data_IF_261789784700
#
_entry.id   IF_261789784700
#
_cell.length_a   1.000
_cell.length_b   1.000
_cell.length_c   1.000
_cell.angle_alpha   90.00
_cell.angle_beta   90.00
_cell.angle_gamma   90.00
#
_symmetry.space_group_name_H-M   'P 1'
#
loop_
_entity.id
_entity.type
_entity.pdbx_description
1 polymer ?
#
# COMPACT_ATOMS: atom_id res chain seq x y z
N UNK A 1 -2.92 -8.95 3.01
CA UNK A 1 -3.15 -9.03 1.50
C UNK A 1 -3.55 -7.58 1.12
N UNK A 2 -2.86 -7.40 -0.23
CA UNK A 2 -3.52 -6.06 -1.16
C UNK A 2 -5.03 -6.20 -1.75
N UNK A 3 -5.90 -5.56 -1.52
CA UNK A 3 -7.52 -5.50 -2.12
C UNK A 3 -7.09 -4.03 -3.07
N UNK A 4 -6.53 -4.26 -4.46
CA UNK A 4 -6.32 -3.43 -5.33
C UNK A 4 -8.17 -3.61 -5.76
N UNK A 5 -8.33 -2.32 -6.66
CA UNK A 5 -9.39 -2.12 -7.10
C UNK A 5 -10.20 -0.43 -6.98
N UNK A 6 -10.20 -0.27 -5.62
CA UNK A 6 -10.17 1.45 -5.11
C UNK A 6 -9.22 2.41 -5.52
N UNK A 7 -8.13 2.13 -6.32
CA UNK A 7 -7.43 2.83 -7.23
C UNK A 7 -7.42 3.58 -8.59
N UNK A 8 -8.63 2.65 -9.21
CA UNK A 8 -8.90 2.81 -10.43
C UNK A 8 -10.46 3.01 -10.88
N UNK A 9 -11.33 2.08 -9.77
CA UNK A 9 -12.57 1.20 -10.29
C UNK A 9 -13.64 2.88 -9.70
N UNK A 10 -13.21 3.57 -9.44
CA UNK A 10 -14.58 4.91 -9.52
C UNK A 10 -14.21 5.54 -10.87
N UNK A 11 -13.11 5.93 -11.54
CA UNK A 11 -12.62 6.86 -12.66
C UNK A 11 -12.63 5.83 -13.64
N UNK A 12 -13.06 4.36 -13.92
CA UNK A 12 -13.51 3.24 -14.79
C UNK A 12 -14.94 3.01 -14.82
N UNK A 13 -15.84 3.72 -13.96
CA UNK A 13 -17.57 3.70 -13.93
C UNK A 13 -17.51 2.43 -12.96
N UNK A 14 -16.82 1.77 -12.67
CA UNK A 14 -16.93 0.57 -11.78
C UNK A 14 -17.70 0.13 -10.23
N UNK A 15 -17.66 1.97 -10.05
CA UNK A 15 -17.92 2.27 -8.48
C UNK A 15 -16.54 2.23 -7.47
N UNK A 16 -16.74 2.09 -6.39
CA UNK A 16 -15.63 2.51 -5.48
C UNK A 16 -15.03 0.75 -5.45
N UNK A 17 -15.18 -0.24 -5.62
CA UNK A 17 -14.33 -1.03 -5.37
C UNK A 17 -14.62 -2.34 -6.19
N UNK A 18 -13.61 -2.90 -6.88
CA UNK A 18 -13.61 -3.88 -8.04
C UNK A 18 -13.73 -5.26 -7.62
N UNK A 19 -14.20 -5.70 -6.26
CA UNK A 19 -14.61 -7.02 -5.93
C UNK A 19 -15.74 -6.60 -4.50
N UNK A 20 -16.15 -7.96 -4.05
CA UNK A 20 -16.66 -7.86 -2.88
C UNK A 20 -15.83 -7.67 -1.85
N UNK A 21 -16.63 -6.96 -0.59
CA UNK A 21 -16.63 -6.20 0.79
C UNK A 21 -17.57 -6.58 1.45
N UNK A 22 -17.88 -7.18 1.78
CA UNK A 22 -18.97 -8.04 2.37
C UNK A 22 -18.31 -8.49 3.47
N UNK A 23 -18.88 -9.23 4.73
CA UNK A 23 -19.04 -9.98 5.21
C UNK A 23 -18.21 -11.89 4.78
N UNK A 24 -18.77 -12.27 3.82
CA UNK A 24 -18.29 -13.26 3.11
C UNK A 24 -17.35 -13.24 2.96
N UNK A 25 -16.27 -11.89 2.01
CA UNK A 25 -15.24 -11.93 1.61
C UNK A 25 -14.30 -11.73 2.71
N UNK A 26 -14.72 -11.38 3.58
CA UNK A 26 -13.70 -11.22 5.02
C UNK A 26 -13.50 -12.20 5.49
N UNK A 27 -14.75 -13.13 5.67
CA UNK A 27 -14.76 -14.75 6.52
C UNK A 27 -13.60 -15.21 5.39
N UNK A 28 -14.00 -15.01 4.29
CA UNK A 28 -12.69 -15.86 3.36
C UNK A 28 -11.48 -15.35 3.43
N UNK A 29 -10.93 -13.90 3.54
CA UNK A 29 -9.58 -13.49 4.28
C UNK A 29 -9.39 -14.18 5.82
N UNK A 30 -9.90 -14.25 6.56
CA UNK A 30 -9.99 -15.22 7.64
C UNK A 30 -9.61 -16.54 7.73
N UNK A 31 -10.16 -17.45 6.53
CA UNK A 31 -9.94 -18.59 6.32
C UNK A 31 -8.24 -18.81 6.01
N UNK A 32 -7.73 -17.69 5.65
CA UNK A 32 -6.12 -17.53 5.18
C UNK A 32 -5.76 -16.90 5.79
N UNK A 33 -5.85 -17.01 7.64
CA UNK A 33 -5.20 -16.34 8.62
C UNK A 33 -4.88 -15.03 8.13
N UNK A 34 -5.15 -14.02 7.33
CA UNK A 34 -5.14 -12.39 6.85
C UNK A 34 -5.48 -11.99 8.84
N UNK A 35 -4.56 -11.08 8.91
CA UNK A 35 -5.08 -9.99 9.91
C UNK A 35 -4.66 -8.53 9.60
N UNK A 36 -4.13 -8.37 8.50
CA UNK A 36 -3.89 -6.79 7.47
C UNK A 36 -4.44 -6.72 6.12
N UNK A 37 -5.42 -5.76 5.96
CA UNK A 37 -5.34 -5.43 4.32
C UNK A 37 -5.09 -4.49 3.81
N UNK A 38 -4.21 -4.03 2.64
CA UNK A 38 -3.44 -2.80 2.46
C UNK A 38 -4.91 -2.28 1.14
N UNK A 39 -5.28 -1.45 1.26
CA UNK A 39 -6.39 -0.35 0.52
C UNK A 39 -5.23 0.89 -0.33
N UNK A 40 -5.39 0.11 -1.48
CA UNK A 40 -4.77 1.09 -2.54
C UNK A 40 -6.24 2.49 -2.87
N UNK A 41 -5.97 3.27 -2.27
CA UNK A 41 -6.73 4.62 -2.38
C UNK A 41 -6.49 5.54 -3.99
N UNK A 42 -7.53 6.55 -4.97
CA UNK A 42 -7.05 7.62 -5.24
C UNK A 42 -7.37 8.55 -4.60
N UNK A 43 -6.53 9.55 -4.95
CA UNK A 43 -6.78 10.66 -4.40
C UNK A 43 -7.99 11.76 -5.47
N UNK A 44 -8.01 11.64 -6.31
CA UNK A 44 -9.27 12.25 -7.03
C UNK A 44 -10.61 11.68 -6.62
N UNK A 45 -10.53 10.59 -6.44
CA UNK A 45 -12.08 10.03 -6.00
C UNK A 45 -12.39 10.33 -4.62
N UNK A 46 -11.29 10.35 -3.73
CA UNK A 46 -11.58 10.38 -2.64
C UNK A 46 -11.87 11.92 -2.45
N UNK A 47 -11.39 13.35 -3.13
CA UNK A 47 -11.44 13.95 -2.90
C UNK A 47 -12.84 14.96 -4.24
N UNK A 48 -13.45 14.01 -5.14
CA UNK A 48 -14.45 14.39 -5.71
C UNK A 48 -13.88 15.06 -6.46
N UNK A 49 -12.84 14.64 -7.42
CA UNK A 49 -12.13 15.91 -8.19
C UNK A 49 -12.25 15.79 -9.73
N UNK A 50 -12.99 14.46 -10.57
CA UNK A 50 -12.86 14.08 -11.64
C UNK A 50 -14.64 13.79 -11.71
N UNK A 51 -14.90 13.06 -13.10
CA UNK A 51 -16.31 12.84 -13.75
C UNK A 51 -16.88 11.96 -13.53
N UNK A 52 -16.52 11.37 -12.32
CA UNK A 52 -17.66 9.78 -12.07
C UNK A 52 -18.24 10.52 -10.58
N UNK A 53 -19.17 10.57 -10.45
CA UNK A 53 -20.00 11.76 -9.83
C UNK A 53 -21.14 11.15 -8.61
N UNK A 54 -21.11 9.59 -8.98
CA UNK A 54 -22.09 8.38 -8.24
C UNK A 54 -20.73 7.89 -7.19
N UNK A 55 -19.03 8.02 -7.40
CA UNK A 55 -18.55 6.62 -6.77
C UNK A 55 -17.22 7.86 -6.13
N UNK A 56 -17.18 8.74 -6.18
CA UNK A 56 -16.02 9.86 -6.15
C UNK A 56 -16.86 10.62 -4.50
N UNK A 57 -15.86 11.14 -3.88
CA UNK A 57 -16.53 12.59 -3.13
C UNK A 57 -16.74 11.41 -1.44
N UNK A 58 -17.73 12.08 -1.23
CA UNK A 58 -18.69 11.56 0.19
C UNK A 58 -19.04 9.81 0.08
N UNK A 59 -19.42 9.44 -1.40
CA UNK A 59 -19.94 8.12 -1.48
C UNK A 59 -18.18 6.77 -1.61
N UNK A 60 -17.68 7.59 -1.93
CA UNK A 60 -16.12 7.29 -1.68
C UNK A 60 -15.64 6.90 -0.47
N UNK A 61 -15.65 8.18 -0.11
CA UNK A 61 -15.42 7.97 1.89
C UNK A 61 -15.95 7.49 2.95
N UNK A 62 -17.15 7.24 2.56
CA UNK A 62 -17.99 6.23 3.23
C UNK A 62 -18.41 4.98 2.68
N UNK A 63 -17.74 4.45 1.71
CA UNK A 63 -17.64 3.00 1.30
C UNK A 63 -16.32 2.36 1.85
N UNK A 64 -15.53 3.22 1.82
CA UNK A 64 -14.21 3.20 2.86
C UNK A 64 -14.14 2.77 4.23
N UNK A 65 -14.83 4.00 4.37
CA UNK A 65 -14.84 3.50 6.05
C UNK A 65 -15.79 2.37 6.02
N UNK A 66 -17.05 2.63 6.03
CA UNK A 66 -17.67 1.12 6.00
C UNK A 66 -16.96 -0.02 5.83
N UNK A 67 -16.04 -0.23 4.68
CA UNK A 67 -15.06 -1.47 4.73
C UNK A 67 -13.85 -1.56 5.86
N UNK A 68 -13.63 -0.64 6.30
CA UNK A 68 -12.43 -0.50 7.24
C UNK A 68 -12.89 -0.69 8.89
N UNK A 69 -14.42 -0.31 8.58
CA UNK A 69 -15.39 -1.04 9.89
C UNK A 69 -15.36 -1.90 10.14
N UNK A 70 -15.89 -3.13 9.65
CA UNK A 70 -16.20 -4.17 8.99
C UNK A 70 -14.93 -5.01 8.94
N UNK A 71 -13.48 -4.26 8.91
CA UNK A 71 -12.58 -5.01 8.68
C UNK A 71 -11.86 -5.11 10.16
N UNK A 72 -11.88 -3.95 11.07
CA UNK A 72 -11.75 -4.18 12.28
C UNK A 72 -12.63 -4.72 13.26
N UNK A 73 -14.07 -5.09 12.98
CA UNK A 73 -14.56 -5.89 13.75
C UNK A 73 -14.41 -7.09 13.26
N UNK A 74 -13.79 -7.21 12.17
CA UNK A 74 -13.29 -8.57 12.11
C UNK A 74 -11.70 -9.25 12.85
N UNK A 75 -11.02 -8.04 13.48
CA UNK A 75 -9.91 -7.96 13.88
C UNK A 75 -8.33 -8.05 13.19
N UNK A 76 -8.85 -7.37 11.42
CA UNK A 76 -8.46 -7.12 10.56
C UNK A 76 -8.26 -5.57 10.61
N UNK A 77 -6.55 -5.22 10.81
CA UNK A 77 -5.98 -3.90 10.49
C UNK A 77 -6.22 -3.43 8.98
N UNK A 78 -6.07 -2.31 9.00
CA UNK A 78 -6.18 -1.42 7.47
C UNK A 78 -4.99 -0.84 7.12
N UNK A 79 -4.37 -1.09 6.17
CA UNK A 79 -3.62 -0.06 5.77
C UNK A 79 -4.13 0.63 4.33
N UNK A 80 -4.63 2.11 4.76
CA UNK A 80 -4.47 2.75 3.65
C UNK A 80 -3.64 3.69 3.02
N UNK A 81 -2.85 3.18 1.92
CA UNK A 81 -2.15 3.92 0.98
C UNK A 81 -2.62 4.83 -0.08
N UNK A 82 -2.26 6.05 -0.44
CA UNK A 82 -2.25 6.82 -1.43
C UNK A 82 -1.45 6.13 -2.67
N UNK A 83 -2.42 5.70 -3.30
CA UNK A 83 -1.79 5.05 -4.68
C UNK A 83 -1.55 6.18 -6.28
N UNK A 84 -2.88 6.32 -6.17
CA UNK A 84 -2.84 7.25 -7.74
C UNK A 84 -3.09 8.60 -6.96
N UNK A 85 -2.61 9.25 -8.10
CA UNK A 85 -2.47 10.69 -7.39
C UNK A 85 -2.17 11.71 -9.22
N UNK A 86 -3.24 12.77 -9.34
CA UNK A 86 -3.26 13.42 -9.86
C UNK A 86 -3.01 15.18 -9.75
N UNK A 87 -1.78 15.54 -10.24
CA UNK A 87 -1.66 17.36 -9.45
C UNK A 87 -2.15 18.31 -10.78
N UNK A 88 -3.08 19.14 -10.41
CA UNK A 88 -3.69 19.95 -10.74
C UNK A 88 -3.66 20.15 -12.61
N UNK A 89 -4.04 20.13 -12.90
CA UNK A 89 -4.43 19.51 -14.46
C UNK A 89 -4.03 18.24 -15.25
N UNK A 90 -3.73 17.96 -14.51
CA UNK A 90 -3.17 16.04 -14.75
C UNK A 90 -4.26 14.98 -14.33
N UNK A 91 -4.75 14.15 -14.97
CA UNK A 91 -5.52 13.07 -14.30
C UNK A 91 -4.83 11.96 -13.59
N UNK A 92 -5.53 12.00 -12.20
CA UNK A 92 -5.25 11.25 -10.75
C UNK A 92 -5.31 9.41 -11.51
N UNK A 93 -5.33 8.81 -12.76
CA UNK A 93 -5.26 7.45 -13.31
C UNK A 93 -4.20 6.90 -13.50
N UNK A 94 -3.32 6.76 -12.72
CA UNK A 94 -1.85 5.94 -12.61
C UNK A 94 -1.61 7.14 -11.50
N UNK A 95 -0.31 5.90 -10.98
CA UNK A 95 0.70 6.54 -10.29
C UNK A 95 1.78 7.34 -10.87
N UNK A 96 2.53 8.75 -10.06
CA UNK A 96 3.86 9.68 -10.06
C UNK A 96 4.55 9.38 -9.56
N UNK A 97 5.87 10.11 -9.30
CA UNK A 97 6.86 10.32 -9.12
C UNK A 97 7.11 10.37 -7.72
N UNK A 98 5.98 11.29 -6.89
CA UNK A 98 5.74 11.62 -5.57
C UNK A 98 5.01 11.92 -5.53
N UNK A 99 3.82 12.19 -4.30
CA UNK A 99 2.70 12.65 -3.77
C UNK A 99 2.78 14.38 -4.21
N UNK A 100 1.57 15.15 -4.40
CA UNK A 100 1.90 15.91 -5.14
C UNK A 100 0.91 17.40 -3.77
N UNK A 101 1.26 18.67 -3.94
CA UNK A 101 1.17 19.92 -2.92
C UNK A 101 -0.35 19.95 -2.63
N UNK A 102 -0.56 19.79 -4.06
CA UNK A 102 -2.18 20.35 -4.35
C UNK A 102 -3.15 19.98 -4.35
N UNK A 103 -3.14 18.46 -4.25
CA UNK A 103 -4.12 17.59 -4.01
C UNK A 103 -3.77 16.39 -2.38
N UNK A 104 -2.77 15.98 -2.25
CA UNK A 104 -2.75 14.91 -1.52
C UNK A 104 -2.24 15.20 0.03
N UNK A 105 -1.72 16.51 0.38
CA UNK A 105 -1.94 16.95 1.20
C UNK A 105 -3.59 17.15 2.02
N UNK A 106 -4.72 18.17 1.01
CA UNK A 106 -5.90 18.20 1.27
C UNK A 106 -6.24 16.62 1.99
N UNK A 107 -5.82 15.56 0.74
CA UNK A 107 -6.07 14.27 1.16
C UNK A 107 -6.07 13.33 2.24
N UNK A 108 -4.74 13.59 2.32
CA UNK A 108 -4.22 13.38 3.73
C UNK A 108 -4.88 13.63 5.15
N UNK A 109 -4.97 15.12 4.98
CA UNK A 109 -5.87 15.49 5.99
C UNK A 109 -7.10 15.15 6.40
N UNK A 110 -7.55 14.87 5.04
CA UNK A 110 -9.51 14.28 4.92
C UNK A 110 -9.31 12.99 5.78
N UNK A 111 -8.53 12.14 4.64
CA UNK A 111 -8.21 10.61 5.58
C UNK A 111 -7.55 10.85 6.92
N UNK A 112 -6.82 11.05 7.20
CA UNK A 112 -6.54 11.41 8.91
C UNK A 112 -7.36 11.96 9.78
N UNK A 113 -8.14 12.70 9.37
CA UNK A 113 -9.13 13.15 10.25
C UNK A 113 -10.46 12.17 10.76
N UNK A 114 -10.55 11.47 9.22
CA UNK A 114 -11.82 10.85 9.34
C UNK A 114 -11.03 9.51 10.41
N UNK A 115 -10.25 8.79 10.18
CA UNK A 115 -9.55 7.32 10.90
C UNK A 115 -9.07 8.31 12.37
N UNK A 116 -8.87 9.46 12.48
CA UNK A 116 -7.92 9.74 14.03
C UNK A 116 -7.93 8.86 15.23
N UNK A 117 -9.50 8.55 15.64
CA UNK A 117 -9.66 7.37 16.58
C UNK A 117 -9.71 6.22 16.12
N UNK A 118 -9.75 5.53 15.01
CA UNK A 118 -9.36 4.37 14.27
C UNK A 118 -7.92 3.25 14.78
N UNK A 119 -7.93 2.80 15.97
CA UNK A 119 -6.68 2.06 16.23
C UNK A 119 -6.30 0.82 15.36
N UNK A 120 -7.30 0.65 14.26
CA UNK A 120 -6.94 -0.87 13.24
C UNK A 120 -6.72 -0.66 12.25
N UNK A 121 -5.78 1.37 11.83
CA UNK A 121 -5.48 2.01 10.92
C UNK A 121 -4.12 2.50 11.05
N UNK A 122 -3.43 2.05 9.98
CA UNK A 122 -1.92 2.68 9.42
C UNK A 122 -2.47 2.99 8.22
N UNK A 123 -1.50 4.40 8.39
CA UNK A 123 -1.10 5.29 7.22
C UNK A 123 -0.30 4.99 6.14
N UNK A 124 -0.10 5.07 5.09
CA UNK A 124 1.14 4.60 3.91
C UNK A 124 1.35 5.90 2.84
N UNK A 125 1.59 7.07 3.41
CA UNK A 125 1.49 8.11 2.88
C UNK A 125 1.48 8.37 1.50
N UNK A 126 2.40 7.72 0.89
CA UNK A 126 2.81 7.52 -0.86
C UNK A 126 3.21 5.78 -0.73
N UNK A 127 2.36 5.41 -2.30
CA UNK A 127 2.83 3.89 -2.61
C UNK A 127 4.27 4.01 -2.80
N UNK A 128 4.86 4.27 -3.88
CA UNK A 128 6.37 3.76 -4.50
C UNK A 128 6.74 5.31 -5.11
N UNK A 129 7.57 5.59 -4.39
CA UNK A 129 8.29 7.04 -4.46
C UNK A 129 9.55 6.77 -5.88
N UNK A 130 9.65 7.21 -6.98
CA UNK A 130 10.29 7.14 -8.13
C UNK A 130 11.11 8.05 -8.57
N UNK A 131 12.48 7.97 -9.46
CA UNK A 131 12.85 8.84 -10.52
C UNK A 131 13.13 10.16 -9.57
N UNK A 132 13.61 10.77 -8.66
CA UNK A 132 13.53 11.58 -7.80
C UNK A 132 15.00 11.05 -6.96
N UNK A 133 15.64 12.40 -6.37
CA UNK A 133 16.20 12.37 -5.39
C UNK A 133 15.70 12.07 -4.10
N UNK A 134 17.11 11.71 -3.15
CA UNK A 134 16.61 11.96 -1.58
C UNK A 134 16.32 13.15 -1.40
N UNK A 135 16.68 14.37 -1.47
CA UNK A 135 15.99 15.65 -1.17
C UNK A 135 14.67 15.64 -1.46
N UNK A 136 14.56 15.33 -2.82
CA UNK A 136 13.35 15.67 -3.03
C UNK A 136 11.81 14.72 -2.33
N UNK A 137 12.29 13.49 -2.47
CA UNK A 137 11.84 12.20 -1.09
C UNK A 137 11.65 13.33 0.09
N UNK A 138 12.46 13.96 0.69
CA UNK A 138 12.40 14.23 1.63
C UNK A 138 11.46 15.45 2.07
N UNK A 139 11.94 16.20 0.88
CA UNK A 139 11.81 17.80 1.38
C UNK A 139 10.31 18.32 0.14
N UNK A 140 10.08 17.92 -0.80
CA UNK A 140 9.61 17.93 -1.64
C UNK A 140 10.23 18.46 -2.63
N UNK A 141 10.35 18.94 -3.96
CA UNK A 141 10.88 19.51 -5.47
C UNK A 141 9.45 19.97 -6.77
N UNK A 142 10.24 20.87 -7.39
CA UNK A 142 9.37 21.30 -8.45
C UNK A 142 9.88 20.20 -9.46
N UNK A 143 8.96 19.45 -10.21
CA UNK A 143 8.72 18.38 -11.15
C UNK A 143 8.85 18.81 -12.59
N UNK A 144 9.48 17.99 -13.24
CA UNK A 144 9.52 18.54 -14.55
C UNK A 144 8.31 19.22 -15.55
N UNK A 145 7.08 17.83 -15.04
CA UNK A 145 5.87 18.37 -16.21
C UNK A 145 5.13 19.57 -15.10
N UNK A 146 6.01 20.48 -14.34
CA UNK A 146 4.95 21.92 -13.94
C UNK A 146 4.19 21.87 -12.39
N UNK A 147 4.60 20.67 -11.55
CA UNK A 147 3.76 20.62 -10.49
C UNK A 147 4.86 20.46 -8.97
N UNK A 148 4.61 20.95 -8.02
CA UNK A 148 5.32 20.69 -7.10
C UNK A 148 5.06 19.38 -6.29
N UNK A 149 6.15 18.79 -6.04
CA UNK A 149 5.95 17.48 -4.80
C UNK A 149 5.90 17.86 -3.76
N UNK A 150 5.28 16.59 -2.87
CA UNK A 150 5.14 17.04 -1.77
C UNK A 150 6.02 16.04 -0.93
N UNK A 151 7.06 16.10 -0.07
CA UNK A 151 8.14 15.13 0.26
C UNK A 151 7.52 14.66 1.53
N UNK A 152 8.19 13.32 2.24
CA UNK A 152 7.10 12.64 3.08
C UNK A 152 8.10 13.52 4.58
N UNK A 153 8.40 14.74 4.84
CA UNK A 153 8.46 15.44 5.60
C UNK A 153 6.88 16.19 5.83
N UNK A 154 6.80 16.96 4.58
CA UNK A 154 5.50 17.35 4.50
C UNK A 154 4.07 16.23 4.85
N UNK A 155 4.24 15.48 4.26
CA UNK A 155 3.16 14.46 4.49
C UNK A 155 2.88 13.81 5.53
N UNK A 156 4.23 13.36 6.67
CA UNK A 156 4.17 13.02 7.72
C UNK A 156 3.57 14.28 8.46
N UNK A 157 4.21 15.59 8.26
CA UNK A 157 3.41 16.38 9.59
C UNK A 157 1.69 16.98 9.04
N UNK A 158 1.41 16.14 7.81
CA UNK A 158 0.04 16.76 7.41
C UNK A 158 -1.16 15.34 8.39
N UNK A 159 -0.41 14.57 8.22
CA UNK A 159 -1.13 13.77 8.91
C UNK A 159 -1.38 13.59 10.83
N UNK A 160 0.29 14.05 11.22
CA UNK A 160 0.33 14.34 12.86
C UNK A 160 -0.89 15.65 13.12
N UNK A 161 -0.77 16.60 12.38
CA UNK A 161 -1.96 18.29 12.11
C UNK A 161 -2.94 17.73 12.36
N UNK A 162 -3.26 16.52 12.07
CA UNK A 162 -4.56 15.78 12.56
C UNK A 162 -5.24 15.32 14.23
N UNK A 163 -4.03 15.25 14.30
CA UNK A 163 -3.90 14.13 15.71
C UNK A 163 -3.86 13.17 15.89
N UNK A 164 -3.83 12.47 14.58
CA UNK A 164 -3.63 11.11 14.46
C UNK A 164 -2.27 10.23 14.85
N UNK A 165 -2.70 9.68 15.51
CA UNK A 165 -0.96 9.01 16.50
C UNK A 165 -1.07 7.64 15.72
N UNK A 166 -1.21 6.86 14.86
CA UNK A 166 -0.51 5.93 14.67
C UNK A 166 -0.28 5.26 13.37
N UNK A 167 0.48 4.20 13.17
CA UNK A 167 2.06 4.17 12.57
C UNK A 167 1.55 4.54 11.30
N UNK A 168 2.77 5.34 10.51
CA UNK A 168 3.06 5.80 9.50
C UNK A 168 3.84 4.56 8.62
N UNK A 169 3.51 3.88 7.49
CA UNK A 169 4.44 3.28 6.67
C UNK A 169 4.71 4.23 5.32
N UNK A 170 6.39 4.48 5.84
CA UNK A 170 7.43 5.12 4.77
C UNK A 170 8.21 4.21 3.80
N UNK A 171 7.53 4.44 2.54
CA UNK A 171 8.32 3.49 1.57
C UNK A 171 9.38 4.81 1.24
N UNK A 172 10.48 3.65 0.32
CA UNK A 172 11.53 4.53 -0.17
C UNK A 172 12.00 4.76 -1.66
N UNK A 173 12.45 4.56 -2.03
CA UNK A 173 12.63 5.10 -3.60
C UNK A 173 12.92 4.04 -4.34
N UNK A 174 13.14 3.82 -5.51
CA UNK A 174 12.80 2.82 -6.58
C UNK A 174 11.75 2.03 -6.90
N UNK A 175 10.76 2.37 -6.98
CA UNK A 175 9.12 2.36 -6.50
C UNK A 175 9.17 1.67 -5.26
N UNK A 176 9.64 1.82 -3.72
CA UNK A 176 9.34 1.33 -2.66
C UNK A 176 10.08 0.31 -2.26
N UNK A 177 11.49 -0.12 -3.04
CA UNK A 177 12.46 -1.09 -3.01
C UNK A 177 13.27 -0.61 -2.64
N UNK A 178 13.87 1.15 -2.46
CA UNK A 178 15.29 1.02 -2.04
C UNK A 178 14.88 1.79 -0.85
N UNK A 179 15.88 1.34 0.50
CA UNK A 179 15.49 1.54 1.37
C UNK A 179 16.53 2.46 2.45
N UNK A 180 17.60 2.95 1.13
CA UNK A 180 18.63 3.48 1.60
C UNK A 180 17.77 5.42 2.36
N UNK A 181 16.72 6.03 1.65
CA UNK A 181 16.09 7.00 2.59
C UNK A 181 15.92 7.06 3.89
N UNK A 182 15.43 5.83 3.89
CA UNK A 182 14.69 5.63 5.55
C UNK A 182 16.27 5.66 6.42
N UNK A 183 16.93 5.63 5.94
CA UNK A 183 18.52 5.90 7.18
C UNK A 183 19.12 7.26 7.18
N UNK A 184 18.76 7.40 6.04
CA UNK A 184 19.91 8.56 5.59
C UNK A 184 19.10 10.21 5.54
N UNK A 185 17.81 9.75 5.70
CA UNK A 185 16.83 11.22 5.34
C UNK A 185 15.47 10.91 5.62
N UNK A 186 14.98 10.16 6.82
CA UNK A 186 13.72 9.84 7.50
C UNK A 186 13.13 11.15 7.95
N UNK A 187 12.00 11.52 7.77
CA UNK A 187 11.27 12.44 8.44
C UNK A 187 11.09 12.31 9.90
N UNK A 188 10.65 13.65 10.63
CA UNK A 188 10.44 13.54 11.82
C UNK A 188 9.09 13.64 12.06
N UNK A 189 8.83 12.55 12.99
CA UNK A 189 7.64 12.11 13.37
C UNK A 189 7.67 12.53 14.88
N UNK A 190 6.89 13.65 15.32
CA UNK A 190 6.37 13.42 17.05
C UNK A 190 6.10 12.70 17.88
N UNK A 191 4.86 10.94 16.91
CA UNK A 191 4.42 10.65 17.41
C UNK A 191 5.40 9.23 17.73
N UNK A 192 6.84 9.30 16.97
CA UNK A 192 7.58 8.49 17.03
C UNK A 192 7.40 6.94 16.66
N UNK A 193 6.25 6.80 15.66
CA UNK A 193 5.60 5.90 14.92
C UNK A 193 5.82 5.40 13.51
N UNK A 194 6.98 5.92 13.29
CA UNK A 194 7.14 4.88 11.41
C UNK A 194 7.74 4.13 11.39
N UNK A 195 7.12 3.41 10.26
CA UNK A 195 7.38 2.25 9.90
C UNK A 195 7.73 2.28 8.78
N UNK A 196 9.34 1.36 8.38
CA UNK A 196 9.69 1.25 7.03
C UNK A 196 8.75 0.53 6.24
N UNK A 197 8.34 0.44 4.86
CA UNK A 197 7.69 0.16 4.02
C UNK A 197 9.31 -0.39 2.86
N UNK A 198 8.21 -1.37 2.27
CA UNK A 198 8.88 -2.06 1.39
C UNK A 198 8.18 -3.30 0.60
N UNK A 199 8.83 -2.68 -0.52
CA UNK A 199 8.24 -3.07 -2.44
C UNK A 199 9.36 -4.56 -2.63
N UNK A 200 8.78 -5.76 -3.20
CA UNK A 200 9.48 -6.59 -3.48
C UNK A 200 9.00 -7.52 -4.79
N UNK A 201 9.64 -7.16 -5.50
CA UNK A 201 8.88 -8.39 -7.10
C UNK A 201 10.62 -8.88 -7.63
N UNK A 202 10.40 -9.55 -8.00
CA UNK A 202 10.85 -10.55 -9.03
C UNK A 202 12.06 -10.20 -10.17
N UNK A 203 11.99 -8.76 -10.24
CA UNK A 203 12.46 -8.03 -11.58
C UNK A 203 13.13 -7.04 -10.64
N UNK A 204 13.67 -7.07 -9.25
CA UNK A 204 13.95 -5.91 -8.51
C UNK A 204 15.74 -6.21 -8.60
N UNK A 205 16.45 -5.77 -8.78
CA UNK A 205 18.08 -5.68 -8.22
C UNK A 205 18.36 -6.82 -6.91
N UNK A 206 17.49 -6.37 -5.71
CA UNK A 206 17.62 -7.17 -4.45
C UNK A 206 16.65 -8.39 -4.07
N UNK A 207 16.63 -9.32 -4.68
CA UNK A 207 16.00 -10.65 -4.90
C UNK A 207 16.74 -11.70 -4.21
N UNK A 208 17.34 -11.83 -3.44
CA UNK A 208 18.23 -12.65 -3.15
C UNK A 208 18.39 -12.63 -1.35
N UNK A 209 18.60 -14.05 -0.26
CA UNK A 209 18.19 -13.58 0.78
C UNK A 209 19.88 -12.88 1.28
N UNK A 210 20.91 -13.15 0.52
CA UNK A 210 22.24 -12.07 1.11
C UNK A 210 21.88 -10.53 1.07
N UNK A 211 21.06 -10.25 -0.54
CA UNK A 211 20.97 -9.26 -0.82
C UNK A 211 20.11 -8.16 0.47
N UNK A 212 18.98 -8.81 0.69
CA UNK A 212 18.07 -8.84 2.10
C UNK A 212 18.61 -8.84 3.17
N UNK A 213 19.67 -9.41 3.67
CA UNK A 213 20.35 -9.35 4.86
C UNK A 213 21.00 -8.13 5.23
N UNK A 214 21.79 -7.73 4.28
CA UNK A 214 22.59 -6.46 3.03
C UNK A 214 21.94 -4.92 3.23
N UNK A 215 20.84 -4.90 2.59
CA UNK A 215 20.56 -4.18 2.52
C UNK A 215 19.40 -3.39 3.04
N UNK A 216 18.62 -4.28 3.67
CA UNK A 216 17.13 -4.57 4.11
C UNK A 216 17.16 -4.76 5.62
N UNK A 217 17.91 -5.69 6.17
CA UNK A 217 18.51 -6.22 7.22
C UNK A 217 18.81 -4.97 8.45
N UNK A 218 19.37 -3.89 8.26
CA UNK A 218 20.45 -2.79 8.28
C UNK A 218 18.85 -1.74 8.91
N UNK A 219 18.20 -1.45 8.08
CA UNK A 219 16.59 -0.62 8.13
C UNK A 219 16.10 -1.56 9.36
N UNK A 220 15.30 -2.52 8.89
CA UNK A 220 14.29 -3.36 10.02
C UNK A 220 15.68 -3.88 11.55
N UNK A 221 16.51 -3.70 11.75
CA UNK A 221 17.49 -3.71 13.02
C UNK A 221 16.98 -2.52 13.78
N UNK A 222 16.65 -1.40 13.19
CA UNK A 222 16.40 -0.12 13.20
C UNK A 222 14.68 0.65 13.89
N UNK A 223 13.80 -0.08 12.81
CA UNK A 223 12.11 0.20 13.37
C UNK A 223 11.64 -0.55 12.62
N UNK A 224 10.73 -0.59 12.68
CA UNK A 224 9.57 -1.66 12.64
C UNK A 224 9.66 -1.56 10.98
N UNK A 225 9.52 -2.57 10.65
CA UNK A 225 9.50 -3.02 8.71
C UNK A 225 8.32 -4.05 8.33
N UNK A 226 7.63 -3.44 7.26
CA UNK A 226 6.51 -4.10 7.38
C UNK A 226 6.59 -4.07 5.10
N UNK A 227 6.46 -5.28 4.20
CA UNK A 227 6.88 -5.36 3.19
C UNK A 227 5.03 -4.99 2.59
N UNK A 228 4.85 -3.73 1.96
CA UNK A 228 3.88 -3.29 1.82
C UNK A 228 3.23 -3.88 0.39
N UNK A 229 4.00 -4.50 -0.33
CA UNK A 229 3.91 -5.47 -1.65
C UNK A 229 4.87 -6.49 -1.79
N UNK A 230 4.44 -7.67 -2.09
CA UNK A 230 5.50 -9.19 -2.76
C UNK A 230 4.56 -9.61 -3.98
N UNK A 231 5.28 -9.58 -4.52
CA UNK A 231 4.53 -10.10 -6.09
C UNK A 231 5.85 -10.54 -7.13
N UNK A 232 5.16 -11.71 -8.15
CA UNK A 232 6.11 -11.94 -9.30
C UNK A 232 5.06 -11.65 -10.19
N UNK A 233 5.86 -11.34 -11.65
CA UNK A 233 4.94 -11.65 -12.85
C UNK A 233 5.25 -12.89 -13.58
N UNK A 234 5.79 -14.02 -13.15
CA UNK A 234 6.36 -15.12 -13.57
C UNK A 234 5.36 -16.16 -12.95
N UNK A 235 4.28 -16.37 -11.61
CA UNK A 235 3.93 -16.80 -10.87
C UNK A 235 4.66 -18.05 -10.35
N UNK A 236 5.98 -17.78 -10.23
CA UNK A 236 7.02 -18.38 -9.04
C UNK A 236 6.69 -17.90 -8.18
N UNK A 237 6.99 -19.15 -6.94
CA UNK A 237 6.86 -18.67 -5.22
C UNK A 237 7.85 -19.23 -4.71
N UNK A 238 8.65 -19.23 -5.74
CA UNK A 238 10.01 -19.14 -4.87
C UNK A 238 10.77 -18.31 -4.08
N UNK A 239 10.58 -17.31 -4.51
CA UNK A 239 11.15 -15.41 -4.01
C UNK A 239 10.18 -15.31 -3.64
N UNK A 240 8.69 -14.89 -3.39
CA UNK A 240 8.05 -14.90 -2.02
C UNK A 240 8.21 -15.59 -1.56
N UNK A 241 7.99 -16.55 -1.06
CA UNK A 241 8.09 -17.58 0.08
C UNK A 241 9.84 -17.46 0.70
N UNK A 242 10.52 -17.74 0.21
CA UNK A 242 12.06 -17.19 0.84
C UNK A 242 12.05 -15.61 1.19
N UNK A 243 11.53 -14.95 1.02
CA UNK A 243 11.10 -13.65 1.18
C UNK A 243 10.58 -13.76 2.59
N UNK A 244 9.28 -14.25 2.52
CA UNK A 244 8.57 -14.21 3.77
C UNK A 244 9.52 -14.96 4.87
N UNK A 245 10.19 -16.21 4.53
CA UNK A 245 11.15 -16.39 5.37
C UNK A 245 11.61 -15.81 6.42
N UNK A 246 12.36 -15.03 5.42
CA UNK A 246 13.21 -14.45 5.37
C UNK A 246 12.78 -12.75 6.33
N UNK A 247 12.00 -12.20 6.55
CA UNK A 247 10.91 -11.71 6.98
C UNK A 247 10.76 -11.83 8.50
N UNK A 248 10.42 -13.15 8.54
CA UNK A 248 10.26 -13.74 9.63
C UNK A 248 11.25 -14.01 10.41
N UNK A 249 12.34 -14.24 9.99
CA UNK A 249 13.98 -15.15 10.70
C UNK A 249 14.91 -13.45 11.32
N UNK A 250 14.24 -12.38 10.53
CA UNK A 250 15.17 -11.21 10.45
C UNK A 250 14.27 -9.92 11.43
N UNK A 251 13.02 -10.59 11.98
CA UNK A 251 12.50 -8.96 12.58
C UNK A 251 11.24 -8.58 11.82
N UNK A 252 11.42 -8.82 10.63
CA UNK A 252 10.07 -8.26 10.22
C UNK A 252 8.74 -7.94 10.93
N UNK A 253 8.30 -7.06 10.24
CA UNK A 253 6.97 -6.64 11.59
C UNK A 253 5.71 -7.46 10.49
N UNK A 254 5.51 -7.57 8.92
CA UNK A 254 4.49 -7.76 8.23
C UNK A 254 4.90 -8.40 6.92
N UNK A 255 3.79 -8.72 6.47
CA UNK A 255 3.72 -8.26 4.69
C UNK A 255 2.53 -8.38 4.35
N UNK A 256 2.36 -7.79 2.90
CA UNK A 256 0.70 -8.16 2.62
C UNK A 256 1.23 -8.35 0.59
N UNK A 257 0.70 -9.36 0.29
CA UNK A 257 1.20 -9.98 -1.13
C UNK A 257 -0.19 -9.35 -1.90
N UNK A 258 0.75 -8.89 -2.93
CA UNK A 258 -0.09 -8.00 -4.04
C UNK A 258 0.10 -9.23 -5.39
N UNK A 259 -1.62 -9.49 -5.69
CA UNK A 259 -2.73 -9.13 -4.81
C UNK A 259 -4.10 -9.63 -4.90
N UNK A 260 -5.04 -9.81 -3.53
CA UNK A 260 -6.12 -10.07 -3.53
C UNK A 260 -7.38 -10.00 -4.78
N UNK A 261 -6.72 -10.51 -5.82
CA UNK A 261 -7.86 -10.10 -6.87
C UNK A 261 -7.95 -11.90 -7.91
N UNK A 262 -8.92 -11.53 -8.65
CA UNK A 262 -8.78 -12.45 -9.83
C UNK A 262 -8.49 -12.65 -11.21
N UNK A 263 -7.13 -11.47 -11.25
CA UNK A 263 -6.87 -11.51 -12.65
C UNK A 263 -5.49 -12.06 -12.88
N UNK A 264 -5.83 -13.28 -13.51
CA UNK A 264 -4.90 -14.24 -14.22
C UNK A 264 -3.29 -14.81 -13.03
N UNK A 265 -2.65 -15.53 -14.04
CA UNK A 265 -1.15 -15.76 -13.68
C UNK A 265 -0.21 -16.58 -14.67
N UNK A 266 0.34 -16.00 -15.67
CA UNK A 266 0.34 -14.56 -15.72
C UNK A 266 -1.16 -13.75 -15.96
N UNK A 267 -1.03 -12.38 -15.58
CA UNK A 267 -2.03 -11.48 -16.07
C UNK A 267 -2.26 -10.89 -17.26
N UNK A 268 -1.14 -10.93 -18.33
CA UNK A 268 -0.68 -10.77 -19.44
C UNK A 268 -0.63 -8.62 -19.47
N UNK A 269 -0.72 -8.50 -18.31
CA UNK A 269 -0.21 -6.72 -18.39
C UNK A 269 1.09 -6.27 -18.10
N UNK A 270 1.19 -5.07 -18.62
CA UNK A 270 2.48 -4.59 -18.68
C UNK A 270 3.30 -4.81 -17.37
N UNK A 271 3.26 -4.78 -16.36
CA UNK A 271 3.48 -5.05 -15.00
C UNK A 271 3.07 -6.33 -14.01
N UNK A 272 2.39 -7.22 -14.85
CA UNK A 272 1.75 -9.07 -14.33
C UNK A 272 1.91 -8.79 -12.89
N UNK A 273 0.20 -9.01 -12.74
CA UNK A 273 0.10 -9.61 -10.92
C UNK A 273 0.24 -11.06 -11.48
N UNK A 274 0.34 -11.52 -10.15
CA UNK A 274 0.06 -12.87 -10.09
C UNK A 274 -1.27 -12.90 -8.92
N UNK A 275 -2.46 -13.20 -9.73
CA UNK A 275 -3.54 -13.33 -8.81
C UNK A 275 -3.48 -14.00 -7.80
N UNK A 276 -3.93 -14.14 -6.37
CA UNK A 276 -3.79 -15.33 -5.72
C UNK A 276 -5.51 -16.09 -5.54
N UNK A 277 -6.52 -15.51 -6.49
CA UNK A 277 -7.58 -16.07 -6.56
C UNK A 277 -8.09 -16.31 -8.26
N UNK A 278 -8.68 -17.11 -8.50
CA UNK A 278 -9.37 -17.17 -9.79
C UNK A 278 -10.73 -16.34 -9.99
N UNK A 279 -11.26 -16.42 -8.57
CA UNK A 279 -12.58 -16.28 -8.51
C UNK A 279 -13.22 -15.39 -7.10
N UNK A 280 -14.07 -14.77 -7.01
CA UNK A 280 -14.38 -13.40 -5.74
C UNK A 280 -15.04 -14.33 -4.91
N UNK A 281 -15.18 -16.09 -5.10
CA UNK A 281 -16.15 -17.29 -3.80
C UNK A 281 -14.59 -17.65 -3.59
N UNK A 282 -13.48 -17.45 -4.15
CA UNK A 282 -12.02 -17.58 -2.99
C UNK A 282 -11.29 -18.56 -3.70
N UNK A 283 -11.77 -19.51 -4.72
CA UNK A 283 -10.68 -20.47 -5.57
C UNK A 283 -9.50 -19.82 -5.31
N UNK A 284 -8.13 -20.82 -4.69
CA UNK A 284 -7.32 -20.32 -4.88
C UNK A 284 -6.49 -20.48 -6.23
N UNK A 285 -5.75 -19.73 -6.81
CA UNK A 285 -4.61 -19.95 -8.56
C UNK A 285 -3.38 -20.93 -7.29
N UNK A 286 -2.62 -21.81 -7.97
CA UNK A 286 -1.52 -22.53 -7.68
C UNK A 286 -0.64 -21.37 -6.77
N UNK A 287 -0.68 -20.27 -7.51
CA UNK A 287 0.07 -19.11 -6.65
C UNK A 287 -0.09 -18.67 -5.42
N UNK A 288 -1.73 -18.71 -5.29
CA UNK A 288 -2.37 -18.28 -4.02
C UNK A 288 -2.70 -19.47 -3.25
N UNK A 289 -2.13 -20.79 -3.31
CA UNK A 289 -2.76 -21.49 -2.50
C UNK A 289 -1.04 -21.97 -1.83
N UNK A 290 -0.03 -21.70 -2.33
CA UNK A 290 1.17 -21.71 -1.95
C UNK A 290 1.32 -20.40 -0.67
N UNK A 291 0.50 -19.25 -0.82
CA UNK A 291 0.69 -18.04 -0.29
C UNK A 291 -0.09 -18.54 1.14
N UNK A 292 -1.51 -19.09 1.21
CA UNK A 292 -2.38 -19.16 1.48
C UNK A 292 -1.74 -20.70 2.57
N UNK A 293 -1.01 -21.41 2.31
CA UNK A 293 -0.68 -22.73 2.83
C UNK A 293 0.61 -21.97 3.96
N UNK A 294 1.62 -20.60 3.14
CA UNK A 294 2.55 -20.00 4.38
C UNK A 294 1.36 -19.84 5.71
N UNK A 295 0.91 -19.04 5.13
CA UNK A 295 0.30 -18.18 5.94
C UNK A 295 -0.70 -18.98 7.60
N UNK A 296 -0.98 -20.14 6.92
CA UNK A 296 -1.70 -21.14 7.64
C UNK A 296 -0.74 -21.83 8.57
N UNK A 297 0.34 -21.77 8.45
CA UNK A 297 1.39 -22.62 8.75
C UNK A 297 2.01 -21.25 9.98
N UNK A 298 1.68 -20.18 10.08
CA UNK A 298 1.62 -19.46 10.73
C UNK A 298 1.52 -19.28 12.54
N UNK A 299 1.60 -19.01 13.58
CA UNK A 299 0.73 -18.69 14.43
C UNK A 299 -0.56 -17.28 14.52
N UNK A 300 -1.81 -17.40 15.34
CA UNK A 300 -2.32 -17.01 14.93
C UNK A 300 -2.08 -15.77 16.43
#
# INVERSE_FOLDING_TARGET
MNRSGTEYNCQQGGGVFSGPTDQASIDLLRSWNVNAVRIPLNEHCWLGIDWAPQSTGEPYRAAIQDYVNRLAANGIRSILDLHFTGPKAIWGEQQKEMANTTYSLPFWTSVASRFATSPAVLYEPFNEPHDISVDCWRNGCWMPEGWQAAGYQQLVSTIRATGAEQPIIVNGLDWGHDMSPLTTAMPTDPANALVAGQHLYNFKRCVTASCWSSQFGPVAAKMPMVAGEIGVNDCSTAMPLAFMRWMDANGGDGYVFWNFGVSGCPDGGQYGGSALISDWNGTPTPYGDAVRQYFLSRPV
#
